data_IF_127216583339
#
_entry.id   IF_127216583339
#
_cell.length_a   1.000
_cell.length_b   1.000
_cell.length_c   1.000
_cell.angle_alpha   90.00
_cell.angle_beta   90.00
_cell.angle_gamma   90.00
#
_symmetry.space_group_name_H-M   'P 1'
#
loop_
_entity.id
_entity.type
_entity.pdbx_description
1 polymer ?
#
# COMPACT_ATOMS: atom_id res chain seq x y z
N UNK A 1 -6.06 14.94 -21.82
CA UNK A 1 -6.02 14.09 -21.14
C UNK A 1 -7.00 14.93 -19.70
N UNK A 2 -8.09 14.52 -19.49
CA UNK A 2 -9.37 15.35 -18.45
C UNK A 2 -8.24 15.18 -17.17
N UNK A 3 -7.49 15.95 -16.71
CA UNK A 3 -6.86 16.27 -14.86
C UNK A 3 -7.98 16.30 -14.21
N UNK A 4 -8.06 14.64 -13.67
CA UNK A 4 -9.17 14.78 -12.36
C UNK A 4 -8.65 15.07 -11.03
N UNK A 5 -9.25 16.62 -10.47
CA UNK A 5 -9.33 17.33 -9.59
C UNK A 5 -10.00 16.67 -8.26
N UNK A 6 -9.32 16.07 -7.60
CA UNK A 6 -9.53 14.83 -6.10
C UNK A 6 -10.67 15.84 -5.63
N UNK A 7 -10.66 17.46 -5.20
CA UNK A 7 -11.68 17.85 -4.46
C UNK A 7 -11.80 19.49 -4.77
N UNK A 8 -13.23 19.47 -5.10
CA UNK A 8 -13.28 21.09 -5.25
C UNK A 8 -14.06 21.30 -3.92
N UNK A 9 -13.84 22.61 -3.38
CA UNK A 9 -14.56 23.11 -2.02
C UNK A 9 -16.01 23.19 -2.19
N UNK A 10 -16.48 23.33 -3.20
CA UNK A 10 -17.76 23.79 -3.63
C UNK A 10 -18.73 23.21 -4.40
N UNK A 11 -19.42 22.30 -3.63
CA UNK A 11 -20.31 21.38 -4.62
C UNK A 11 -21.41 20.25 -3.48
N UNK A 12 -22.17 20.08 -3.22
CA UNK A 12 -23.27 19.56 -2.56
C UNK A 12 -22.98 17.77 -2.60
N UNK A 13 -22.78 17.70 -1.56
CA UNK A 13 -22.48 16.05 -0.63
C UNK A 13 -23.01 15.19 -1.36
N UNK A 14 -22.80 15.01 -2.38
CA UNK A 14 -23.14 13.62 -3.42
C UNK A 14 -22.26 12.80 -2.85
N UNK A 15 -22.71 11.79 -2.52
CA UNK A 15 -21.74 10.32 -1.86
C UNK A 15 -20.97 9.94 -2.93
N UNK A 16 -19.81 9.82 -2.83
CA UNK A 16 -18.55 9.49 -3.74
C UNK A 16 -17.33 10.95 -4.46
N UNK A 17 -16.95 12.01 -3.62
CA UNK A 17 -15.99 12.59 -4.17
C UNK A 17 -14.43 12.07 -3.56
N UNK A 18 -13.79 10.72 -4.35
CA UNK A 18 -12.40 10.28 -3.85
C UNK A 18 -12.24 8.89 -5.22
N UNK A 19 -11.41 8.43 -5.67
CA UNK A 19 -10.52 8.07 -7.01
C UNK A 19 -11.13 6.73 -6.82
N UNK A 20 -11.88 6.04 -5.66
CA UNK A 20 -12.44 4.65 -5.29
C UNK A 20 -13.67 4.76 -4.38
N UNK A 21 -14.64 3.99 -4.86
CA UNK A 21 -16.44 4.04 -4.15
C UNK A 21 -15.77 3.15 -2.69
N UNK A 22 -16.50 3.05 -2.32
CA UNK A 22 -15.89 2.27 -0.80
C UNK A 22 -17.21 1.37 -0.51
N UNK A 23 -16.90 0.38 0.07
CA UNK A 23 -15.36 -0.32 0.41
C UNK A 23 -14.56 -0.91 -0.79
N UNK A 24 -13.55 -0.53 -1.40
CA UNK A 24 -12.83 -1.48 -1.62
C UNK A 24 -11.37 -1.38 -1.08
N UNK A 25 -10.48 -2.95 -1.59
CA UNK A 25 -9.67 -3.53 -0.63
C UNK A 25 -8.84 -3.52 -2.28
N UNK A 26 -7.29 -3.33 -2.10
CA UNK A 26 -6.37 -3.47 -2.93
C UNK A 26 -5.20 -3.98 -2.63
N UNK A 27 -4.31 -4.63 -3.37
CA UNK A 27 -3.10 -5.37 -3.91
C UNK A 27 -2.13 -3.95 -3.99
N UNK A 28 -1.68 -3.84 -3.49
CA UNK A 28 -0.49 -2.97 -3.96
C UNK A 28 1.04 -3.90 -4.08
N UNK A 29 1.42 -4.28 -5.45
CA UNK A 29 2.71 -4.85 -5.69
C UNK A 29 4.11 -3.67 -5.42
N UNK A 30 5.27 -4.31 -5.25
CA UNK A 30 6.49 -3.79 -4.70
C UNK A 30 6.61 -3.02 -6.05
N UNK A 31 6.02 -3.34 -7.13
CA UNK A 31 6.74 -2.22 -8.71
C UNK A 31 5.56 -1.06 -8.62
N UNK A 32 4.54 -0.86 -7.63
CA UNK A 32 3.53 -0.36 -7.45
C UNK A 32 2.14 -0.41 -8.44
N UNK A 33 2.26 -1.29 -8.71
CA UNK A 33 0.66 -1.80 -9.45
C UNK A 33 -0.17 -2.22 -8.60
N UNK A 34 -1.15 -1.78 -8.80
CA UNK A 34 -2.52 -1.67 -8.02
C UNK A 34 -3.15 -2.55 -8.55
N UNK A 35 -4.00 -3.75 -7.77
CA UNK A 35 -4.55 -4.77 -8.24
C UNK A 35 -5.85 -4.68 -7.49
N UNK A 36 -7.49 -4.57 -7.87
CA UNK A 36 -8.84 -4.48 -6.77
C UNK A 36 -8.72 -5.75 -6.11
N UNK A 37 -8.77 -5.55 -4.90
CA UNK A 37 -9.18 -7.53 -4.37
C UNK A 37 -10.74 -6.93 -4.82
N UNK A 38 -11.56 -7.82 -5.69
CA UNK A 38 -13.29 -8.12 -5.82
C UNK A 38 -13.42 -8.79 -4.28
N UNK A 39 -14.50 -9.25 -4.42
CA UNK A 39 -15.72 -9.59 -3.12
C UNK A 39 -14.68 -10.89 -2.85
N UNK A 40 -13.33 -11.08 -2.87
CA UNK A 40 -12.65 -12.46 -2.84
C UNK A 40 -12.05 -12.38 -1.81
N UNK A 41 -12.22 -13.53 -0.16
CA UNK A 41 -11.07 -13.20 0.32
C UNK A 41 -9.82 -12.76 0.19
N UNK A 42 -8.98 -12.57 1.35
CA UNK A 42 -7.67 -11.98 1.42
C UNK A 42 -6.62 -13.47 1.25
N UNK A 43 -7.25 -14.77 1.86
CA UNK A 43 -6.95 -16.01 1.86
C UNK A 43 -7.13 -16.28 0.59
N UNK A 44 -7.97 -16.32 0.16
CA UNK A 44 -7.87 -17.25 -1.22
C UNK A 44 -7.22 -16.28 -2.11
N UNK A 45 -6.65 -15.18 -2.20
CA UNK A 45 -5.89 -14.36 -2.77
C UNK A 45 -4.41 -14.68 -2.91
N UNK A 46 -4.12 -14.82 -1.55
CA UNK A 46 -2.42 -15.72 -0.92
C UNK A 46 -2.46 -16.63 -1.49
N UNK A 47 -3.86 -17.66 -1.39
CA UNK A 47 -3.69 -18.84 -1.91
C UNK A 47 -3.39 -19.11 -3.67
N UNK A 48 -3.37 -17.96 -4.34
CA UNK A 48 -2.99 -17.79 -5.66
C UNK A 48 -2.05 -17.45 -6.00
N UNK A 49 -0.93 -16.69 -5.17
CA UNK A 49 0.24 -16.58 -5.06
C UNK A 49 1.19 -17.42 -4.81
N UNK A 50 0.99 -18.94 -4.82
CA UNK A 50 1.04 -19.78 -4.54
C UNK A 50 2.50 -20.13 -3.74
N UNK A 51 2.05 -19.20 -2.65
CA UNK A 51 3.54 -19.41 -1.74
C UNK A 51 2.81 -19.91 -0.50
N UNK A 52 3.73 -21.12 0.36
CA UNK A 52 2.86 -21.25 1.77
C UNK A 52 2.73 -20.19 2.45
N UNK A 53 1.36 -20.64 3.27
CA UNK A 53 1.02 -19.74 4.33
C UNK A 53 1.88 -19.38 5.01
N UNK A 54 2.66 -20.37 5.59
CA UNK A 54 3.34 -20.53 6.78
C UNK A 54 5.16 -20.05 6.70
N UNK A 55 4.90 -19.10 5.43
CA UNK A 55 6.58 -18.80 4.95
C UNK A 55 5.87 -16.86 5.24
N UNK A 56 4.28 -16.56 5.11
CA UNK A 56 4.20 -15.39 4.93
C UNK A 56 4.29 -14.75 6.13
N UNK A 57 4.48 -13.68 7.02
CA UNK A 57 4.65 -12.70 8.04
C UNK A 57 4.06 -11.34 7.40
N UNK A 58 2.66 -11.38 8.15
CA UNK A 58 2.42 -10.07 8.17
C UNK A 58 2.64 -8.59 9.45
N UNK A 59 2.57 -7.28 8.47
CA UNK A 59 2.96 -6.17 9.34
C UNK A 59 2.02 -5.07 9.15
N UNK A 60 1.83 -4.69 10.11
CA UNK A 60 0.86 -3.51 10.75
C UNK A 60 2.02 -2.21 9.80
N UNK A 61 2.17 -1.07 8.96
CA UNK A 61 2.79 -0.13 8.97
C UNK A 61 1.84 1.08 8.51
N UNK A 62 2.35 2.20 9.39
CA UNK A 62 1.87 3.60 9.02
C UNK A 62 2.24 4.53 8.33
N UNK A 63 1.94 5.08 7.13
CA UNK A 63 2.31 5.95 6.37
C UNK A 63 1.67 7.24 6.45
N UNK A 64 2.61 8.54 6.97
CA UNK A 64 3.02 9.52 6.85
C UNK A 64 3.54 9.85 5.97
N UNK A 65 3.83 11.33 5.85
CA UNK A 65 4.37 12.39 4.58
C UNK A 65 5.71 11.88 4.36
N UNK A 66 6.66 11.18 5.67
CA UNK A 66 7.75 11.30 5.20
C UNK A 66 7.84 9.68 4.82
N UNK A 67 7.13 9.01 4.78
CA UNK A 67 6.75 7.52 4.36
C UNK A 67 6.53 7.82 2.54
N UNK A 68 5.84 8.60 2.78
CA UNK A 68 4.86 8.77 1.16
C UNK A 68 6.22 9.50 0.69
N UNK A 69 6.77 10.22 0.74
CA UNK A 69 7.76 11.22 -0.18
C UNK A 69 8.96 10.32 -0.22
N UNK A 70 9.41 9.56 0.69
CA UNK A 70 10.19 7.95 0.20
C UNK A 70 9.91 7.03 -0.30
N UNK A 71 8.79 6.78 -0.84
CA UNK A 71 7.90 5.85 -1.76
C UNK A 71 7.72 6.82 -2.93
N UNK A 72 7.57 7.82 -3.07
CA UNK A 72 7.60 8.88 -4.01
C UNK A 72 9.09 8.79 -4.57
N UNK A 73 9.94 8.91 -3.97
CA UNK A 73 11.15 9.20 -4.70
C UNK A 73 11.92 7.49 -5.60
N UNK A 74 11.76 6.63 -4.26
CA UNK A 74 11.80 5.08 -4.85
C UNK A 74 11.04 5.24 -6.17
N UNK A 75 9.47 5.06 -6.47
CA UNK A 75 8.59 4.93 -7.34
C UNK A 75 9.15 5.45 -8.95
N UNK A 76 9.72 6.90 -8.60
CA UNK A 76 10.96 7.19 -9.77
C UNK A 76 12.48 6.78 -10.56
N UNK A 77 12.45 5.91 -9.14
CA UNK A 77 14.20 5.64 -9.10
C UNK A 77 14.42 3.89 -9.28
N UNK A 78 12.95 3.13 -8.71
CA UNK A 78 12.99 2.03 -8.64
C UNK A 78 12.31 1.11 -9.59
N UNK A 79 12.35 -0.26 -9.47
CA UNK A 79 10.99 -1.10 -9.69
C UNK A 79 11.01 -2.19 -8.77
N UNK A 80 11.22 -1.71 -7.56
CA UNK A 80 11.16 -2.31 -6.25
C UNK A 80 11.15 -1.54 -4.85
N UNK A 81 9.97 -0.32 -5.67
CA UNK A 81 9.78 0.71 -4.85
C UNK A 81 9.21 0.28 -3.51
N UNK A 82 8.41 -0.30 -3.17
CA UNK A 82 7.91 -0.35 -1.48
C UNK A 82 8.97 -0.98 -1.26
N UNK A 83 9.83 -2.18 -1.64
CA UNK A 83 11.05 -2.68 -0.72
C UNK A 83 11.64 -1.29 -0.34
N UNK A 84 12.74 -0.28 -1.41
CA UNK A 84 13.61 0.39 -1.41
C UNK A 84 12.70 1.89 -0.90
N UNK A 85 11.75 2.02 -0.59
CA UNK A 85 10.89 2.95 -0.03
C UNK A 85 10.04 2.85 1.10
N UNK A 86 9.86 1.54 1.77
CA UNK A 86 9.31 1.37 2.82
C UNK A 86 9.82 -0.04 3.40
N UNK A 87 10.97 -0.85 3.13
CA UNK A 87 11.42 -2.00 3.97
C UNK A 87 11.81 -1.86 5.20
N UNK A 88 12.66 0.05 5.36
CA UNK A 88 13.11 0.27 6.48
C UNK A 88 11.71 0.22 7.96
N UNK A 89 10.83 -0.10 7.91
CA UNK A 89 9.99 0.04 8.51
C UNK A 89 9.05 -0.81 9.14
N UNK A 90 9.88 -2.36 8.79
CA UNK A 90 10.00 -3.71 8.92
C UNK A 90 10.91 -4.05 9.49
N UNK A 91 12.29 -3.05 9.90
CA UNK A 91 13.27 -3.96 11.03
C UNK A 91 13.02 -3.39 11.87
N UNK A 92 12.29 -4.54 12.90
CA UNK A 92 12.32 -4.25 14.08
C UNK A 92 13.69 -3.84 15.02
N UNK A 93 14.04 -2.73 15.65
CA UNK A 93 14.76 -2.41 16.68
C UNK A 93 15.50 -3.81 17.10
N UNK A 94 17.16 -3.82 16.97
CA UNK A 94 18.01 -4.89 17.52
C UNK A 94 17.91 -4.34 19.66
N UNK A 95 16.82 -5.39 20.04
CA UNK A 95 17.15 -5.24 21.10
C UNK A 95 18.39 -5.52 21.21
N UNK A 96 19.66 -4.64 22.05
CA UNK A 96 20.83 -5.10 22.41
C UNK A 96 20.18 -5.38 23.73
N UNK A 97 20.48 -6.68 23.75
CA UNK A 97 20.89 -7.91 25.19
C UNK A 97 22.01 -6.64 25.61
N UNK A 98 21.56 -5.85 26.53
CA UNK A 98 22.46 -5.62 27.91
C UNK A 98 22.63 -6.68 28.81
N UNK A 99 23.83 -7.30 28.60
CA UNK A 99 23.87 -8.71 30.01
C UNK A 99 24.68 -7.69 30.86
#
# INVERSE_FOLDING_TARGET
>A
MKLFEPRSPDGTREFAEGFVRRPSLFVVWDDLQVTHLAKTSSISFLQKLNVPLDDLEEHVVSIGETEGLNLLGASLTSKAALTDGLFYLLKKPKEESTA
#
